data_IF_110447652195
#
_entry.id   IF_110447652195
#
_cell.length_a   1.000
_cell.length_b   1.000
_cell.length_c   1.000
_cell.angle_alpha   90.00
_cell.angle_beta   90.00
_cell.angle_gamma   90.00
#
_symmetry.space_group_name_H-M   'P 1'
#
loop_
_entity.id
_entity.type
_entity.pdbx_description
1 polymer ?
#
# COMPACT_ATOMS: atom_id res chain seq x y z
N UNK A 1 -1.78 -12.98 -2.14
CA UNK A 1 -2.00 -12.51 -1.21
C UNK A 1 -0.38 -13.50 -1.44
N UNK A 2 0.29 -13.54 -0.42
CA UNK A 2 1.29 -13.98 -0.18
C UNK A 2 1.59 -15.17 1.09
N UNK A 3 1.38 -16.64 0.64
CA UNK A 3 1.33 -17.49 1.56
C UNK A 3 2.01 -17.54 2.93
N UNK A 4 3.26 -17.01 2.96
CA UNK A 4 4.11 -17.33 3.64
C UNK A 4 3.94 -15.64 4.88
N UNK A 5 3.22 -15.01 4.66
CA UNK A 5 2.96 -13.90 5.12
C UNK A 5 2.54 -14.70 6.81
N UNK A 6 2.69 -13.47 7.39
CA UNK A 6 1.83 -13.71 9.00
C UNK A 6 0.73 -13.31 9.23
N UNK A 7 0.50 -13.75 10.12
CA UNK A 7 -1.25 -13.79 10.71
C UNK A 7 -1.36 -12.59 11.02
N UNK A 8 -2.76 -12.40 10.67
CA UNK A 8 -3.56 -11.02 11.68
C UNK A 8 -3.79 -10.97 13.46
N UNK A 9 -4.59 -9.99 14.17
CA UNK A 9 -4.57 -10.68 15.59
C UNK A 9 -5.45 -12.08 15.68
N UNK A 10 -5.98 -12.20 14.46
CA UNK A 10 -7.11 -13.75 14.31
C UNK A 10 -6.20 -14.56 14.17
N UNK A 11 -5.02 -14.94 14.21
CA UNK A 11 -4.10 -15.60 14.22
C UNK A 11 -4.25 -16.92 12.89
N UNK A 12 -4.84 -16.50 11.91
CA UNK A 12 -5.11 -17.44 10.65
C UNK A 12 -4.22 -16.60 9.84
N UNK A 13 -3.34 -17.53 8.98
CA UNK A 13 -2.35 -17.55 7.99
C UNK A 13 -3.00 -18.04 6.74
N UNK A 14 -2.66 -17.10 5.40
CA UNK A 14 -3.49 -17.53 3.84
C UNK A 14 -3.12 -18.78 3.72
N UNK A 15 -2.02 -20.04 4.35
CA UNK A 15 -1.84 -21.19 4.20
C UNK A 15 -3.05 -21.83 4.41
N UNK A 16 -3.79 -21.40 6.02
CA UNK A 16 -4.94 -22.09 6.83
C UNK A 16 -5.92 -21.85 5.87
N UNK A 17 -6.28 -20.67 4.99
CA UNK A 17 -7.47 -20.59 4.08
C UNK A 17 -7.10 -21.76 2.61
N UNK A 18 -5.73 -21.79 2.31
CA UNK A 18 -5.41 -22.66 1.07
C UNK A 18 -5.43 -23.62 1.35
N UNK A 19 -5.36 -24.76 2.52
CA UNK A 19 -5.17 -25.80 3.22
C UNK A 19 -6.59 -26.24 3.01
N UNK A 20 -7.50 -25.47 3.77
CA UNK A 20 -9.08 -25.66 4.26
C UNK A 20 -10.04 -25.64 2.95
N UNK A 21 -9.26 -24.85 1.54
CA UNK A 21 -10.11 -24.21 0.88
C UNK A 21 -11.72 -24.89 0.45
N UNK A 22 -11.29 -26.82 -0.16
CA UNK A 22 -12.41 -27.02 -0.38
C UNK A 22 -13.35 -27.32 1.07
N UNK A 23 -13.76 -26.93 2.16
CA UNK A 23 -14.03 -26.60 3.03
C UNK A 23 -15.02 -25.35 3.48
N UNK A 24 -14.19 -24.08 3.20
CA UNK A 24 -14.49 -23.11 3.58
C UNK A 24 -14.84 -21.60 2.50
N UNK A 25 -14.65 -22.25 1.56
CA UNK A 25 -14.89 -21.52 0.18
C UNK A 25 -16.20 -20.74 0.48
N UNK A 26 -17.19 -21.41 0.43
CA UNK A 26 -18.77 -20.55 0.51
C UNK A 26 -18.65 -19.55 1.21
N UNK A 27 -18.57 -20.17 2.86
CA UNK A 27 -18.57 -19.09 3.60
C UNK A 27 -17.87 -17.63 3.40
N UNK A 28 -16.65 -18.07 2.51
CA UNK A 28 -15.95 -16.88 2.68
C UNK A 28 -15.62 -16.13 1.11
N UNK A 29 -16.90 -16.90 0.60
CA UNK A 29 -17.29 -16.19 -0.88
C UNK A 29 -18.65 -15.66 -0.22
N UNK A 30 -19.37 -15.97 0.20
CA UNK A 30 -20.63 -15.13 0.77
C UNK A 30 -20.57 -14.26 1.86
N UNK A 31 -19.15 -13.89 2.82
CA UNK A 31 -18.69 -12.69 3.05
C UNK A 31 -17.99 -12.06 2.20
N UNK A 32 -17.32 -12.34 1.22
CA UNK A 32 -16.98 -11.02 0.66
C UNK A 32 -18.48 -10.72 -0.24
N UNK A 33 -18.99 -11.54 -0.80
CA UNK A 33 -20.27 -10.76 -1.46
C UNK A 33 -21.16 -10.03 -0.95
N UNK A 34 -21.66 -10.34 0.42
CA UNK A 34 -21.82 -9.48 1.75
C UNK A 34 -21.81 -8.32 1.44
N UNK A 35 -20.44 -8.19 1.76
CA UNK A 35 -19.94 -6.68 2.17
C UNK A 35 -19.91 -6.02 0.81
N UNK A 36 -19.85 -6.63 -0.85
CA UNK A 36 -20.30 -5.74 -1.45
C UNK A 36 -21.11 -5.25 -2.11
N UNK A 37 -22.44 -5.81 -1.21
CA UNK A 37 -23.92 -5.75 -1.33
C UNK A 37 -24.13 -4.78 -0.16
N UNK A 38 -23.01 -4.18 0.58
CA UNK A 38 -23.80 -2.92 1.57
C UNK A 38 -23.49 -3.43 2.99
N UNK A 39 -23.92 -4.73 3.25
CA UNK A 39 -23.13 -5.95 4.36
C UNK A 39 -21.92 -4.77 5.30
N UNK A 40 -22.06 -4.06 6.65
CA UNK A 40 -21.42 -3.50 7.17
C UNK A 40 -20.38 -4.36 7.57
N UNK A 41 -18.57 -4.63 7.15
CA UNK A 41 -17.46 -5.40 7.80
C UNK A 41 -18.14 -5.33 9.29
N UNK A 42 -17.89 -7.46 9.89
CA UNK A 42 -17.76 -6.88 11.22
C UNK A 42 -16.31 -6.44 11.57
N UNK A 43 -16.85 -5.61 12.80
CA UNK A 43 -15.28 -5.30 13.35
C UNK A 43 -14.04 -5.81 13.58
N UNK A 44 -14.32 -7.26 14.16
CA UNK A 44 -13.27 -8.13 14.17
C UNK A 44 -11.94 -8.23 12.81
N UNK A 45 -12.91 -8.16 11.76
CA UNK A 45 -12.12 -7.98 10.21
C UNK A 45 -11.24 -7.08 10.41
N UNK A 46 -12.26 -5.92 10.93
CA UNK A 46 -10.67 -4.23 10.58
C UNK A 46 -9.36 -4.64 11.96
N UNK A 47 -9.95 -5.69 12.89
CA UNK A 47 -8.91 -5.91 13.73
C UNK A 47 -7.39 -6.09 12.90
N UNK A 48 -6.22 -4.79 13.60
CA UNK A 48 -4.73 -4.77 13.09
C UNK A 48 -4.18 -4.56 14.08
N UNK A 49 -3.18 -5.62 14.38
CA UNK A 49 -1.79 -5.48 14.90
C UNK A 49 -1.12 -4.50 15.04
N UNK A 50 -0.75 -3.44 15.37
CA UNK A 50 0.45 -2.91 15.01
C UNK A 50 2.19 -3.59 15.31
N UNK A 51 2.78 -3.98 14.41
CA UNK A 51 4.39 -4.20 14.96
C UNK A 51 5.35 -2.99 14.38
N UNK A 52 6.04 -2.69 15.33
CA UNK A 52 7.24 -1.84 14.88
C UNK A 52 8.75 -2.46 14.41
N UNK A 53 8.94 -2.04 13.41
CA UNK A 53 10.44 -2.64 12.35
C UNK A 53 11.26 -1.84 12.55
N UNK A 54 12.46 -1.96 13.04
CA UNK A 54 13.75 -0.90 13.25
C UNK A 54 13.50 -0.55 11.60
N UNK A 55 14.19 0.88 11.14
CA UNK A 55 14.64 1.33 9.99
C UNK A 55 15.72 1.18 9.64
N UNK A 56 16.75 0.87 11.13
CA UNK A 56 18.30 0.54 10.88
C UNK A 56 18.85 -0.06 12.24
N UNK A 57 19.94 -0.58 12.12
CA UNK A 57 20.71 -0.98 12.76
C UNK A 57 20.80 -0.18 14.56
N UNK A 58 20.72 0.69 14.26
CA UNK A 58 21.04 1.99 15.31
C UNK A 58 19.24 2.64 15.59
N UNK A 59 18.65 2.53 16.52
CA UNK A 59 17.72 2.95 17.23
C UNK A 59 17.96 3.30 18.08
N UNK A 60 17.96 4.79 17.87
CA UNK A 60 17.97 6.16 19.04
C UNK A 60 16.37 6.76 19.37
N UNK A 61 15.53 6.61 18.67
CA UNK A 61 14.45 7.42 18.37
C UNK A 61 13.02 5.98 17.76
N UNK A 62 11.50 6.91 18.75
CA UNK A 62 10.96 6.29 18.06
C UNK A 62 9.96 5.72 16.91
N UNK A 63 10.61 7.64 16.18
CA UNK A 63 11.01 8.08 14.47
C UNK A 63 11.79 7.16 13.59
N UNK A 64 12.54 6.30 14.57
CA UNK A 64 13.88 5.32 14.10
C UNK A 64 12.61 3.66 13.44
N UNK A 65 11.32 3.66 14.30
CA UNK A 65 10.87 2.07 13.83
C UNK A 65 9.64 3.25 12.70
N UNK A 66 9.50 1.87 11.66
CA UNK A 66 8.25 1.70 11.05
C UNK A 66 6.89 1.03 11.27
N UNK A 67 5.96 1.66 11.60
CA UNK A 67 4.65 0.81 12.02
C UNK A 67 4.22 0.09 10.65
N UNK A 68 4.18 -1.06 11.33
CA UNK A 68 3.06 -2.19 9.44
C UNK A 68 2.30 -3.12 10.53
N UNK A 69 1.10 -2.62 10.06
CA UNK A 69 -0.38 -2.94 10.46
C UNK A 69 -0.42 -4.51 10.02
N UNK A 70 -0.48 -5.74 10.81
CA UNK A 70 -1.04 -6.97 11.02
C UNK A 70 -2.36 -6.69 10.51
N UNK A 71 -3.07 -6.85 9.32
CA UNK A 71 -4.29 -7.23 9.42
C UNK A 71 -4.99 -8.49 9.08
N UNK A 72 -6.22 -8.99 9.18
CA UNK A 72 -6.71 -10.03 9.10
C UNK A 72 -6.82 -10.77 7.66
N UNK A 73 -7.18 -11.64 7.69
CA UNK A 73 -7.04 -12.47 5.95
C UNK A 73 -8.30 -11.45 5.41
N UNK A 74 -9.70 -11.82 6.12
CA UNK A 74 -10.69 -10.96 5.18
C UNK A 74 -10.71 -9.28 4.77
N UNK A 75 -9.71 -8.60 5.84
CA UNK A 75 -9.27 -6.99 5.57
C UNK A 75 -8.68 -7.14 4.41
N UNK A 76 -7.55 -8.07 4.26
CA UNK A 76 -6.99 -8.32 3.24
C UNK A 76 -7.28 -8.30 1.45
N UNK A 77 -7.94 -9.68 2.21
CA UNK A 77 -8.47 -9.93 0.66
C UNK A 77 -9.89 -9.19 -0.08
N UNK A 78 -10.61 -8.55 0.74
CA UNK A 78 -11.21 -7.23 0.21
C UNK A 78 -10.66 -6.11 0.01
N UNK A 79 -10.06 -5.65 0.61
CA UNK A 79 -8.77 -4.24 0.15
C UNK A 79 -8.29 -4.65 -1.48
N UNK A 80 -7.43 -5.94 -1.22
CA UNK A 80 -7.26 -6.65 -2.20
C UNK A 80 -8.00 -6.15 -3.84
N UNK A 81 -9.62 -6.86 -3.60
CA UNK A 81 -10.44 -6.80 -4.89
C UNK A 81 -10.89 -5.35 -5.24
N UNK A 82 -10.92 -4.52 -3.66
CA UNK A 82 -11.04 -3.20 -4.16
C UNK A 82 -9.83 -2.43 -4.91
N UNK A 83 -8.76 -3.15 -4.51
CA UNK A 83 -7.31 -2.03 -5.08
C UNK A 83 -7.15 -3.09 -6.94
N UNK A 84 -7.83 -3.91 -6.94
CA UNK A 84 -7.66 -4.57 -8.55
C UNK A 84 -9.00 -4.23 -9.10
N UNK A 85 -9.87 -3.33 -8.23
CA UNK A 85 -11.11 -3.00 -9.50
C UNK A 85 -10.35 -1.65 -9.85
N UNK A 86 -10.06 -1.08 -8.52
CA UNK A 86 -9.58 0.40 -8.70
C UNK A 86 -8.37 0.94 -10.14
N UNK A 87 -7.62 -0.11 -9.87
CA UNK A 87 -6.67 -0.17 -10.39
C UNK A 87 -6.77 -0.12 -11.97
N UNK A 88 -7.98 -0.87 -12.31
CA UNK A 88 -8.17 -0.18 -13.85
C UNK A 88 -8.25 0.76 -14.22
N UNK A 89 -8.95 2.12 -13.32
CA UNK A 89 -9.18 2.93 -13.16
C UNK A 89 -8.36 4.42 -13.24
N UNK A 90 -6.97 4.04 -12.41
CA UNK A 90 -6.41 4.54 -12.10
C UNK A 90 -5.51 5.38 -13.18
N UNK A 91 -4.87 4.93 -14.62
CA UNK A 91 -4.59 5.48 -15.46
C UNK A 91 -5.51 6.54 -15.84
N UNK A 92 -6.76 6.79 -15.78
CA UNK A 92 -7.33 7.87 -16.15
C UNK A 92 -7.88 8.79 -15.15
N UNK A 93 -7.21 8.96 -14.01
CA UNK A 93 -7.62 9.76 -12.54
C UNK A 93 -6.24 10.40 -12.10
N UNK A 94 -4.55 9.65 -12.41
CA UNK A 94 -3.82 9.82 -11.97
C UNK A 94 -3.12 10.39 -12.85
N UNK A 95 -2.10 11.58 -13.30
CA UNK A 95 -0.89 12.13 -13.97
C UNK A 95 -0.08 11.17 -14.61
N UNK A 96 0.29 11.44 -16.04
CA UNK A 96 1.47 10.29 -16.14
C UNK A 96 2.66 10.20 -15.55
N UNK A 97 3.10 11.31 -14.72
CA UNK A 97 4.38 11.63 -14.13
C UNK A 97 4.31 11.05 -12.77
N UNK A 98 3.05 10.23 -11.92
CA UNK A 98 2.96 9.58 -11.15
C UNK A 98 3.34 8.15 -11.39
N UNK A 99 5.09 7.71 -10.95
CA UNK A 99 5.14 6.48 -10.88
C UNK A 99 5.12 5.58 -10.00
N UNK A 100 5.24 6.34 -8.46
CA UNK A 100 5.08 5.37 -7.18
C UNK A 100 3.72 4.82 -7.00
N UNK A 101 3.77 3.41 -6.81
CA UNK A 101 2.59 2.66 -6.42
C UNK A 101 1.82 2.66 -7.59
N UNK A 102 1.67 2.22 -9.18
CA UNK A 102 1.51 2.03 -10.45
C UNK A 102 1.84 0.97 -11.16
N UNK A 103 0.88 0.18 -11.14
CA UNK A 103 1.39 -1.06 -12.16
C UNK A 103 1.88 -0.57 -13.25
N UNK A 104 3.40 -1.14 -13.75
CA UNK A 104 4.12 -0.78 -14.80
C UNK A 104 4.90 0.08 -14.92
N UNK A 105 4.78 1.09 -14.11
CA UNK A 105 4.86 2.56 -14.04
C UNK A 105 7.23 1.77 -13.41
N UNK A 106 8.27 2.36 -13.85
CA UNK A 106 9.66 1.74 -12.99
C UNK A 106 9.33 2.93 -12.30
N UNK A 107 10.65 2.81 -11.08
CA UNK A 107 11.23 4.22 -10.54
C UNK A 107 12.30 4.65 -11.07
N UNK A 108 12.64 3.64 -11.98
CA UNK A 108 13.93 3.97 -12.97
C UNK A 108 13.30 5.36 -13.74
N UNK A 109 12.53 5.63 -13.92
CA UNK A 109 11.69 6.21 -14.64
C UNK A 109 11.95 7.80 -14.18
N UNK A 110 11.61 7.65 -13.14
CA UNK A 110 11.94 8.88 -12.36
C UNK A 110 13.09 9.14 -12.00
N UNK A 111 14.72 8.43 -11.47
CA UNK A 111 15.62 8.97 -11.33
C UNK A 111 16.05 9.41 -12.80
N UNK A 112 15.85 8.87 -14.19
CA UNK A 112 16.01 9.82 -15.28
C UNK A 112 15.45 10.76 -15.18
N UNK A 113 14.05 11.28 -14.91
CA UNK A 113 13.45 12.42 -14.95
C UNK A 113 14.04 13.38 -13.84
N UNK A 114 14.65 13.28 -12.97
CA UNK A 114 15.33 13.81 -11.65
C UNK A 114 16.52 14.27 -12.83
N UNK A 115 17.46 13.64 -13.19
CA UNK A 115 18.83 13.62 -13.91
C UNK A 115 18.25 14.92 -14.96
N UNK A 116 17.47 14.63 -15.93
CA UNK A 116 16.91 15.96 -16.71
C UNK A 116 16.79 17.20 -15.94
N UNK A 117 16.08 17.27 -14.98
CA UNK A 117 15.46 18.28 -14.24
C UNK A 117 17.21 19.12 -13.90
N UNK A 118 17.88 17.88 -13.19
CA UNK A 118 19.46 18.35 -12.83
C UNK A 118 20.38 19.24 -14.19
N UNK A 119 20.01 18.42 -15.59
CA UNK A 119 20.81 19.28 -16.35
C UNK A 119 20.43 20.63 -16.76
N UNK A 120 18.87 20.92 -16.45
CA UNK A 120 18.44 21.77 -17.11
C UNK A 120 18.72 22.62 -16.53
N UNK A 121 18.94 22.22 -15.14
CA UNK A 121 19.51 23.74 -14.61
C UNK A 121 20.60 24.91 -14.45
N UNK A 122 21.73 24.09 -15.29
CA UNK A 122 22.26 25.03 -16.27
C UNK A 122 22.13 25.91 -16.87
N UNK A 123 20.60 25.83 -17.97
CA UNK A 123 20.38 26.69 -18.89
C UNK A 123 20.17 27.75 -18.68
N UNK A 124 20.39 28.51 -19.18
CA UNK A 124 20.27 30.17 -19.07
C UNK A 124 18.70 30.73 -19.52
N UNK A 125 17.85 31.06 -18.42
CA UNK A 125 16.77 31.28 -17.97
C UNK A 125 16.31 32.66 -17.45
N UNK A 126 15.63 33.46 -18.10
CA UNK A 126 15.14 34.72 -17.06
C UNK A 126 14.65 34.56 -15.75
N UNK A 127 15.68 34.91 -15.23
CA UNK A 127 15.31 34.36 -13.30
C UNK A 127 16.17 33.21 -12.59
N UNK A 128 16.47 32.18 -13.47
CA UNK A 128 17.40 31.02 -13.28
C UNK A 128 16.18 30.42 -12.87
N UNK A 129 16.95 29.25 -12.56
CA UNK A 129 15.87 27.52 -12.28
C UNK A 129 16.16 27.06 -11.08
N UNK A 130 15.49 26.49 -10.22
CA UNK A 130 15.31 25.83 -9.19
C UNK A 130 14.72 24.06 -9.44
N UNK A 131 14.92 23.28 -8.16
CA UNK A 131 14.33 22.38 -7.97
C UNK A 131 13.82 21.75 -6.60
N UNK A 132 12.60 21.94 -6.59
CA UNK A 132 12.26 21.38 -5.37
C UNK A 132 11.94 20.20 -5.05
N UNK A 133 12.11 20.19 -3.77
CA UNK A 133 12.38 18.53 -3.41
C UNK A 133 11.42 18.21 -2.08
N UNK A 134 10.09 17.91 -2.21
CA UNK A 134 8.99 17.88 -1.39
C UNK A 134 8.93 16.49 -0.48
N UNK A 135 8.72 16.26 0.69
CA UNK A 135 8.28 14.98 1.07
C UNK A 135 7.52 15.52 2.37
N UNK A 136 6.54 14.53 2.44
CA UNK A 136 5.16 14.76 3.04
C UNK A 136 5.40 13.41 4.59
N UNK A 137 5.84 14.15 5.81
CA UNK A 137 5.73 13.05 7.02
C UNK A 137 4.68 12.30 7.22
N UNK A 138 4.94 11.11 7.84
CA UNK A 138 3.99 10.32 8.03
C UNK A 138 2.63 10.61 7.11
N UNK A 139 2.60 10.66 5.61
CA UNK A 139 1.45 10.60 4.81
C UNK A 139 0.51 9.79 4.81
N UNK A 140 0.77 8.74 5.53
CA UNK A 140 -0.76 7.70 5.74
C UNK A 140 -1.25 7.99 7.53
N UNK A 141 -0.64 8.71 8.12
CA UNK A 141 -1.41 8.81 9.25
C UNK A 141 -1.81 10.11 9.47
N UNK A 142 -1.52 11.55 8.33
CA UNK A 142 -2.32 12.68 7.49
C UNK A 142 -3.25 13.34 6.97
N UNK A 143 -3.68 11.96 6.78
CA UNK A 143 -5.16 12.02 5.79
C UNK A 143 -5.80 11.58 6.54
N UNK A 144 -6.75 13.03 6.35
CA UNK A 144 -8.19 13.54 6.82
C UNK A 144 -9.38 12.96 5.97
#
# INVERSE_FOLDING_TARGET
>A
MNADSVAGPDGYTVKFFQHLWQFIYEDVYATVLDFFNGTPIPKFFTSTSIALIPKSNMVNSWNDFRPISLCTIFYKLISKILVNRLSVLLPKLISPNQMGFVKGRAIVDNILLAQEFCQDLDIKTRGGNMILKLDIAKAYDNIN
#
